data_IF_937265771069
#
_entry.id   IF_937265771069
#
_cell.length_a   1.000
_cell.length_b   1.000
_cell.length_c   1.000
_cell.angle_alpha   90.00
_cell.angle_beta   90.00
_cell.angle_gamma   90.00
#
_symmetry.space_group_name_H-M   'P 1'
#
loop_
_entity.id
_entity.type
_entity.pdbx_description
1 polymer ?
#
# COMPACT_ATOMS: atom_id res chain seq x y z
N UNK A 1 -10.23 0.94 -20.53
CA UNK A 1 -9.95 -0.37 -20.95
C UNK A 1 -10.50 -1.19 -19.46
N UNK A 2 -10.97 -2.42 -19.69
CA UNK A 2 -12.13 -2.78 -18.99
C UNK A 2 -11.66 -4.36 -18.80
N UNK A 3 -11.21 -5.08 -17.51
CA UNK A 3 -10.55 -6.59 -18.36
C UNK A 3 -10.78 -7.02 -16.46
N UNK A 4 -11.32 -8.80 -16.39
CA UNK A 4 -11.54 -9.33 -15.60
C UNK A 4 -10.65 -10.68 -15.39
N UNK A 5 -10.33 -11.03 -14.15
CA UNK A 5 -9.77 -12.01 -13.62
C UNK A 5 -10.95 -13.32 -13.30
N UNK A 6 -10.43 -14.52 -13.77
CA UNK A 6 -11.60 -15.15 -13.66
C UNK A 6 -10.68 -16.93 -12.89
N UNK A 7 -11.14 -17.39 -11.59
CA UNK A 7 -11.03 -18.45 -11.33
C UNK A 7 -11.24 -19.75 -11.72
N UNK A 8 -10.41 -20.64 -12.35
CA UNK A 8 -10.98 -21.85 -12.98
C UNK A 8 -11.42 -22.71 -11.53
N UNK A 9 -12.74 -23.40 -11.74
CA UNK A 9 -13.18 -24.64 -10.57
C UNK A 9 -13.95 -25.46 -11.11
N UNK A 10 -13.75 -27.02 -10.65
CA UNK A 10 -14.54 -27.90 -10.71
C UNK A 10 -15.83 -27.94 -11.60
N UNK A 11 -16.37 -26.33 -10.69
CA UNK A 11 -18.21 -25.90 -11.19
C UNK A 11 -17.70 -25.20 -12.28
N UNK A 12 -16.84 -24.66 -12.46
CA UNK A 12 -16.78 -23.32 -13.80
C UNK A 12 -15.88 -22.22 -13.47
N UNK A 13 -15.90 -21.18 -14.57
CA UNK A 13 -15.34 -20.14 -14.37
C UNK A 13 -16.29 -18.79 -13.28
N UNK A 14 -15.27 -18.67 -12.34
CA UNK A 14 -15.85 -17.77 -11.13
C UNK A 14 -15.33 -16.49 -11.42
N UNK A 15 -15.77 -15.20 -11.55
CA UNK A 15 -14.65 -13.95 -11.71
C UNK A 15 -14.57 -13.90 -10.32
N UNK A 16 -13.16 -13.06 -10.03
CA UNK A 16 -12.83 -12.83 -9.03
C UNK A 16 -12.54 -11.43 -8.20
N UNK A 17 -11.73 -10.83 -9.99
CA UNK A 17 -12.08 -9.36 -9.79
C UNK A 17 -12.01 -9.03 -11.23
N UNK A 18 -12.66 -7.55 -11.19
CA UNK A 18 -13.11 -6.55 -12.22
C UNK A 18 -11.74 -5.36 -12.27
N UNK A 19 -11.47 -5.27 -13.21
CA UNK A 19 -10.49 -3.79 -13.20
C UNK A 19 -11.04 -2.78 -14.21
N UNK A 20 -11.63 -1.53 -14.42
CA UNK A 20 -11.57 -0.79 -14.93
C UNK A 20 -9.74 0.62 -14.82
N UNK A 21 -9.55 0.61 -15.99
CA UNK A 21 -8.39 1.10 -16.36
C UNK A 21 -8.17 2.30 -17.61
N UNK A 22 -7.98 3.77 -16.71
CA UNK A 22 -7.73 4.74 -17.85
C UNK A 22 -6.25 4.66 -18.05
N UNK A 23 -5.88 4.40 -19.57
CA UNK A 23 -3.92 4.53 -19.73
C UNK A 23 -3.89 5.40 -20.15
N UNK A 24 -2.73 6.15 -20.22
CA UNK A 24 -1.99 6.99 -21.01
C UNK A 24 -0.27 6.94 -20.84
N UNK A 25 0.55 8.02 -21.61
CA UNK A 25 1.77 7.62 -21.37
C UNK A 25 2.45 9.19 -20.76
N UNK A 26 2.73 8.80 -19.91
CA UNK A 26 3.43 9.55 -18.52
C UNK A 26 5.27 10.27 -18.88
N UNK A 27 5.41 9.42 -19.97
CA UNK A 27 6.66 9.85 -20.83
C UNK A 27 7.00 10.64 -21.65
N UNK A 28 5.54 11.17 -21.90
CA UNK A 28 5.52 12.04 -23.19
C UNK A 28 4.48 13.26 -22.81
N UNK A 29 4.42 13.27 -21.30
CA UNK A 29 3.03 13.86 -20.54
C UNK A 29 3.64 15.71 -20.82
N UNK A 30 3.01 16.02 -21.70
CA UNK A 30 3.59 17.91 -21.12
C UNK A 30 3.65 18.65 -20.29
N UNK A 31 2.88 17.97 -19.11
CA UNK A 31 2.96 18.39 -17.60
C UNK A 31 1.51 19.21 -17.64
N UNK A 32 1.57 20.05 -16.29
CA UNK A 32 0.59 20.51 -16.04
C UNK A 32 0.69 21.69 -14.70
N UNK A 33 -0.03 22.72 -13.84
CA UNK A 33 0.29 22.90 -12.95
C UNK A 33 0.42 22.17 -11.61
N UNK A 34 1.25 21.71 -11.18
CA UNK A 34 2.02 21.36 -10.04
C UNK A 34 1.55 22.68 -8.38
N UNK A 35 0.69 21.79 -7.55
CA UNK A 35 0.90 22.15 -6.44
C UNK A 35 1.22 21.18 -5.30
N UNK A 36 1.58 21.33 -4.72
CA UNK A 36 1.45 20.15 -3.03
C UNK A 36 1.77 21.36 -2.15
N UNK A 37 1.08 20.47 -1.00
CA UNK A 37 1.40 21.47 0.38
C UNK A 37 2.84 21.44 1.09
N UNK A 38 2.82 23.03 1.41
CA UNK A 38 4.34 23.17 2.48
C UNK A 38 4.94 22.19 3.23
N UNK A 39 5.66 21.31 2.39
CA UNK A 39 6.70 20.43 2.67
C UNK A 39 6.17 19.05 3.28
N UNK A 40 6.42 17.97 2.44
CA UNK A 40 7.13 16.89 2.98
C UNK A 40 8.66 17.03 2.73
N UNK A 41 9.50 17.39 4.10
CA UNK A 41 10.66 17.24 4.00
C UNK A 41 10.37 15.15 3.63
N UNK A 42 11.85 14.71 2.63
CA UNK A 42 11.75 13.42 2.36
C UNK A 42 12.73 12.92 2.77
N UNK A 43 12.48 11.67 3.64
CA UNK A 43 11.26 10.87 3.57
C UNK A 43 10.00 11.61 4.29
N UNK A 44 8.77 11.37 3.77
CA UNK A 44 7.56 12.15 4.24
C UNK A 44 7.30 12.17 5.93
N UNK A 45 7.17 13.39 6.30
CA UNK A 45 7.13 13.56 8.38
C UNK A 45 6.94 12.39 9.17
N UNK A 46 8.05 12.36 9.59
CA UNK A 46 8.03 10.96 10.42
C UNK A 46 8.57 9.14 9.86
N UNK A 47 8.63 9.14 8.80
CA UNK A 47 9.10 8.07 8.44
C UNK A 47 10.54 8.08 8.57
N UNK A 48 10.71 7.05 8.79
CA UNK A 48 12.49 7.14 9.33
C UNK A 48 13.05 6.21 7.93
N UNK A 49 14.59 6.66 7.61
CA UNK A 49 15.18 6.35 6.35
C UNK A 49 15.04 4.57 6.25
N UNK A 50 14.95 4.19 5.23
CA UNK A 50 14.69 3.01 5.02
C UNK A 50 15.73 1.76 6.04
N UNK A 51 16.78 2.03 5.61
CA UNK A 51 18.14 1.30 6.76
C UNK A 51 17.43 1.10 8.57
N UNK A 52 16.58 2.19 9.15
CA UNK A 52 16.34 2.27 9.57
C UNK A 52 14.14 1.65 10.25
N UNK A 53 14.10 1.18 9.21
CA UNK A 53 12.89 0.17 9.06
C UNK A 53 13.18 -1.28 9.06
N UNK A 54 12.13 -1.66 9.88
CA UNK A 54 11.93 -3.05 10.10
C UNK A 54 11.59 -3.60 8.80
N UNK A 55 12.32 -5.38 8.01
CA UNK A 55 11.56 -5.89 7.48
C UNK A 55 10.66 -7.01 7.55
N UNK A 56 9.62 -6.54 6.55
CA UNK A 56 8.49 -7.68 6.75
C UNK A 56 8.50 -9.23 6.61
N UNK A 57 9.63 -10.10 5.38
CA UNK A 57 10.06 -10.97 5.19
C UNK A 57 10.32 -11.60 6.59
N UNK A 58 10.86 -11.22 7.82
CA UNK A 58 11.56 -11.69 8.95
C UNK A 58 10.66 -12.20 10.18
N UNK A 59 8.97 -11.38 9.43
CA UNK A 59 7.86 -11.56 10.79
C UNK A 59 6.88 -12.42 10.31
N UNK A 60 7.48 -12.97 8.77
CA UNK A 60 6.39 -14.33 8.02
C UNK A 60 6.41 -15.87 9.37
N UNK A 61 6.03 -15.03 10.70
CA UNK A 61 6.05 -16.50 11.78
C UNK A 61 4.48 -17.25 11.62
N UNK A 62 3.45 -16.68 11.03
CA UNK A 62 2.39 -16.90 10.57
C UNK A 62 1.85 -16.74 9.09
N UNK A 63 2.55 -18.03 8.44
CA UNK A 63 1.59 -18.69 6.86
C UNK A 63 0.46 -17.36 6.29
N UNK A 64 0.52 -16.13 6.32
CA UNK A 64 -0.08 -15.47 5.93
C UNK A 64 -0.49 -14.57 4.67
N UNK A 65 0.57 -14.99 4.08
CA UNK A 65 0.93 -13.72 2.68
C UNK A 65 2.68 -14.11 1.92
N UNK A 66 2.25 -15.35 1.22
CA UNK A 66 3.40 -16.07 0.63
C UNK A 66 4.40 -14.72 -0.49
N UNK A 67 3.44 -13.81 -0.61
CA UNK A 67 4.19 -12.75 -1.69
C UNK A 67 4.68 -11.95 -0.80
N UNK A 68 5.45 -11.85 0.54
CA UNK A 68 5.82 -11.08 1.22
C UNK A 68 7.62 -11.64 0.94
N UNK A 69 7.55 -13.00 0.99
CA UNK A 69 8.89 -13.35 0.51
C UNK A 69 9.39 -12.80 -0.67
N UNK A 70 8.73 -12.13 -1.78
CA UNK A 70 9.31 -11.36 -2.85
C UNK A 70 9.29 -9.78 -2.83
N UNK A 71 8.71 -9.32 -1.34
CA UNK A 71 9.02 -8.06 -1.37
C UNK A 71 9.86 -7.39 -0.37
N UNK A 72 10.70 -6.48 -0.36
CA UNK A 72 11.89 -5.63 0.18
C UNK A 72 11.45 -4.79 1.46
N UNK A 73 9.44 -4.94 1.38
CA UNK A 73 9.15 -4.16 2.31
C UNK A 73 9.55 -4.06 3.88
N UNK A 74 9.67 -2.52 3.83
CA UNK A 74 10.22 -2.03 5.49
C UNK A 74 9.49 -1.14 6.15
N UNK A 75 8.51 -1.76 7.23
CA UNK A 75 7.98 -0.58 7.63
C UNK A 75 8.41 0.02 9.21
N UNK A 76 7.81 1.19 9.39
CA UNK A 76 8.29 2.21 10.52
C UNK A 76 8.45 1.27 12.29
N UNK A 77 9.06 1.15 12.58
CA UNK A 77 9.13 0.52 13.88
C UNK A 77 7.71 0.89 14.72
N UNK A 78 7.85 1.93 14.90
CA UNK A 78 6.69 2.67 15.83
C UNK A 78 5.55 2.00 15.29
N UNK A 79 5.04 1.70 13.98
CA UNK A 79 3.43 1.24 13.54
C UNK A 79 3.61 -0.12 13.61
N UNK A 80 4.37 -1.30 13.74
CA UNK A 80 4.60 -2.36 13.50
C UNK A 80 4.16 -3.26 14.80
N UNK A 81 4.35 -2.34 15.99
CA UNK A 81 4.03 -2.83 17.17
C UNK A 81 2.70 -4.05 17.43
N UNK A 82 1.73 -4.00 16.97
CA UNK A 82 0.79 -4.57 16.57
C UNK A 82 0.70 -5.83 16.48
N UNK A 83 1.96 -6.29 15.94
CA UNK A 83 2.40 -7.99 15.91
C UNK A 83 2.50 -8.20 17.25
N UNK A 84 2.85 -7.45 18.05
CA UNK A 84 3.59 -8.00 19.49
C UNK A 84 1.87 -7.96 20.59
N UNK A 85 1.10 -7.56 19.87
CA UNK A 85 -0.53 -7.33 20.62
C UNK A 85 -0.31 -5.73 20.99
N UNK A 86 0.40 -4.85 21.21
CA UNK A 86 0.72 -3.37 21.18
C UNK A 86 0.25 -2.59 20.18
N UNK A 87 -1.07 -1.67 20.12
CA UNK A 87 -1.93 -0.88 19.40
C UNK A 87 -1.24 0.23 19.49
N UNK A 88 -0.55 1.51 18.43
CA UNK A 88 -0.89 3.21 18.79
C UNK A 88 -1.58 3.72 18.84
N UNK A 89 -2.98 2.97 18.81
CA UNK A 89 -4.50 3.63 18.63
C UNK A 89 -4.37 4.74 17.47
N UNK A 90 -3.53 4.57 16.34
CA UNK A 90 -3.38 5.05 14.86
C UNK A 90 -3.86 4.45 14.01
N UNK A 91 -4.46 4.93 13.36
CA UNK A 91 -5.01 3.91 12.03
C UNK A 91 -3.89 4.20 11.05
N UNK A 92 -2.46 3.98 10.92
CA UNK A 92 -1.76 4.45 10.45
C UNK A 92 -0.51 3.12 10.25
N UNK A 93 0.08 3.53 8.77
CA UNK A 93 1.46 2.26 8.37
C UNK A 93 2.24 3.01 7.60
N UNK A 94 3.64 3.31 7.85
CA UNK A 94 4.30 4.05 6.75
C UNK A 94 5.43 2.89 6.92
N UNK A 95 6.23 3.44 5.77
CA UNK A 95 7.63 2.52 5.58
C UNK A 95 7.58 2.57 4.04
N UNK A 96 8.50 1.43 3.68
CA UNK A 96 8.93 1.99 1.99
C UNK A 96 8.54 0.40 1.10
N UNK A 97 8.10 0.40 0.32
CA UNK A 97 8.61 -0.71 -0.71
C UNK A 97 9.00 -0.72 -1.85
N UNK A 98 9.67 -2.10 -1.43
CA UNK A 98 10.93 -2.71 -2.54
C UNK A 98 10.78 -3.73 -3.20
N UNK A 99 11.63 -4.40 -4.17
CA UNK A 99 11.20 -6.09 -4.28
C UNK A 99 12.65 -6.78 -3.65
N UNK A 100 12.62 -8.23 -2.89
CA UNK A 100 13.69 -8.90 -2.50
C UNK A 100 14.89 -9.13 -3.93
N UNK A 101 14.46 -8.78 -5.25
CA UNK A 101 14.71 -9.08 -6.34
C UNK A 101 16.24 -7.76 -6.89
N UNK A 102 15.75 -6.78 -6.18
CA UNK A 102 16.20 -5.15 -6.62
C UNK A 102 15.56 -4.81 -7.65
N UNK A 103 14.60 -5.36 -8.30
CA UNK A 103 14.01 -4.96 -9.38
C UNK A 103 13.59 -3.57 -9.12
N UNK A 104 14.08 -2.06 -10.11
CA UNK A 104 13.51 -0.91 -10.41
C UNK A 104 12.11 -0.80 -9.88
N UNK A 105 11.68 0.04 -9.45
CA UNK A 105 10.22 0.31 -9.49
C UNK A 105 9.29 1.16 -10.04
N UNK A 106 8.60 0.52 -11.23
CA UNK A 106 7.92 1.11 -12.38
C UNK A 106 6.56 1.21 -12.40
N UNK A 107 5.42 2.09 -12.85
CA UNK A 107 4.26 2.19 -12.52
C UNK A 107 3.25 1.25 -12.16
N UNK A 108 3.88 -0.14 -12.81
CA UNK A 108 2.74 -1.08 -12.37
C UNK A 108 3.34 -1.29 -11.23
N UNK A 109 4.20 -1.21 -10.77
CA UNK A 109 4.46 -1.82 -9.59
C UNK A 109 4.39 -0.87 -8.31
N UNK A 110 3.98 0.13 -8.76
CA UNK A 110 3.27 1.30 -7.64
C UNK A 110 1.63 0.56 -7.43
N UNK A 111 0.65 -0.31 -8.61
CA UNK A 111 -0.10 -0.92 -7.93
C UNK A 111 -0.45 -1.85 -6.91
N UNK A 112 0.61 -2.66 -6.45
CA UNK A 112 1.24 -3.49 -6.12
C UNK A 112 1.56 -2.85 -4.66
N UNK A 113 2.09 -1.75 -4.88
CA UNK A 113 3.23 -1.20 -3.34
C UNK A 113 1.43 -0.96 -2.48
N UNK A 114 0.12 -0.40 -3.65
CA UNK A 114 -0.79 0.45 -2.89
C UNK A 114 -1.77 -0.97 -1.70
N UNK A 115 -1.23 -2.11 -2.17
CA UNK A 115 -1.82 -2.68 -0.99
C UNK A 115 -0.61 -3.90 -0.78
N UNK A 116 0.53 -3.62 -0.61
CA UNK A 116 1.74 -4.52 -0.06
C UNK A 116 1.87 -4.11 1.58
N UNK A 117 0.98 -3.67 2.41
CA UNK A 117 1.28 -3.47 3.38
C UNK A 117 0.09 -3.79 4.47
N UNK A 118 0.54 -4.57 5.56
CA UNK A 118 -0.66 -4.32 6.64
C UNK A 118 -1.68 -3.46 7.04
N UNK A 119 -2.84 -3.51 6.68
CA UNK A 119 -4.15 -2.54 6.95
C UNK A 119 -3.40 -1.68 8.18
N UNK A 120 -4.07 -0.90 8.20
CA UNK A 120 -3.70 0.40 9.09
C UNK A 120 -4.16 0.69 10.28
N UNK A 121 -5.56 -0.05 10.35
CA UNK A 121 -6.36 -0.41 10.93
C UNK A 121 -6.19 -1.46 12.42
N UNK A 122 -5.08 -2.57 12.09
CA UNK A 122 -4.56 -3.10 12.65
C UNK A 122 -3.82 -2.44 14.31
N UNK A 123 -3.52 -0.86 14.00
CA UNK A 123 -3.09 -0.02 15.60
C UNK A 123 -4.08 0.59 15.88
N UNK A 124 -5.18 0.14 15.72
CA UNK A 124 -6.87 0.53 16.59
C UNK A 124 -6.85 -0.23 17.35
N UNK A 125 -7.89 -0.58 18.53
CA UNK A 125 -8.21 -1.22 19.25
C UNK A 125 -9.63 -2.37 18.48
N UNK A 126 -9.11 -2.72 17.50
CA UNK A 126 -9.79 -3.98 16.60
C UNK A 126 -8.92 -4.48 17.16
N UNK A 127 -9.88 -6.04 16.18
CA UNK A 127 -9.40 -7.54 16.29
C UNK A 127 -8.41 -7.31 14.98
N UNK A 128 -7.19 -7.49 15.51
CA UNK A 128 -5.88 -8.19 13.90
C UNK A 128 -6.43 -9.21 12.76
N UNK A 129 -7.56 -9.27 12.74
CA UNK A 129 -8.39 -10.28 11.59
C UNK A 129 -8.11 -9.51 10.30
N UNK A 130 -8.83 -11.00 9.48
CA UNK A 130 -8.86 -10.50 8.17
C UNK A 130 -9.71 -9.38 7.55
N UNK A 131 -8.62 -8.31 6.91
CA UNK A 131 -9.63 -6.91 6.45
C UNK A 131 -9.65 -7.42 4.68
N UNK A 132 -10.84 -7.67 3.96
CA UNK A 132 -10.96 -8.32 2.47
C UNK A 132 -11.16 -6.97 1.93
N UNK A 133 -10.39 -6.35 1.32
CA UNK A 133 -10.67 -5.78 -0.06
C UNK A 133 -11.78 -5.65 -1.08
N UNK A 134 -12.92 -4.82 -0.92
CA UNK A 134 -14.34 -4.60 -1.83
C UNK A 134 -13.83 -3.95 -2.96
N UNK A 135 -12.92 -2.80 -2.89
CA UNK A 135 -12.75 -2.18 -4.19
C UNK A 135 -11.32 -1.28 -3.94
N UNK A 136 -10.58 -0.93 -4.53
CA UNK A 136 -9.03 -0.31 -4.42
C UNK A 136 -8.90 0.43 -5.95
N UNK A 137 -9.22 2.33 -5.70
CA UNK A 137 -8.58 2.78 -6.83
C UNK A 137 -7.61 3.31 -6.24
N UNK A 138 -6.34 3.30 -7.67
CA UNK A 138 -5.04 3.94 -7.50
C UNK A 138 -4.59 5.16 -8.93
N UNK A 139 -3.82 6.04 -8.72
CA UNK A 139 -4.17 7.03 -9.55
C UNK A 139 -2.39 7.01 -9.44
N UNK A 140 -1.98 6.55 -10.54
CA UNK A 140 -0.49 7.25 -10.98
C UNK A 140 -0.15 8.47 -11.67
N UNK A 141 0.59 9.38 -10.90
CA UNK A 141 1.07 10.60 -10.83
C UNK A 141 2.10 11.00 -11.68
N UNK A 142 3.65 10.09 -11.38
CA UNK A 142 4.85 10.39 -12.51
C UNK A 142 5.46 8.52 -12.33
N UNK A 143 6.02 8.70 -12.93
CA UNK A 143 7.66 7.20 -13.49
C UNK A 143 8.01 7.78 -12.38
N UNK A 144 8.16 6.95 -10.89
CA UNK A 144 9.39 6.72 -10.23
C UNK A 144 10.87 6.92 -10.41
N UNK A 145 11.65 8.17 -9.42
CA UNK A 145 12.69 7.68 -9.85
C UNK A 145 13.10 6.51 -9.10
N UNK A 146 14.55 5.71 -9.65
CA UNK A 146 15.32 4.70 -8.75
C UNK A 146 15.18 5.37 -7.05
N UNK A 147 15.05 3.54 -6.39
CA UNK A 147 15.20 3.48 -5.65
C UNK A 147 13.89 3.03 -4.68
N UNK A 148 13.61 2.97 -3.21
CA UNK A 148 12.20 2.62 -2.80
C UNK A 148 11.47 3.42 -2.64
N UNK A 149 10.38 3.32 -2.54
CA UNK A 149 8.99 4.12 -2.55
C UNK A 149 8.57 4.44 -1.19
N UNK A 150 8.47 5.33 -0.54
CA UNK A 150 7.72 5.64 0.72
C UNK A 150 6.51 5.58 0.40
N UNK A 151 5.61 4.92 1.72
CA UNK A 151 4.36 4.61 1.68
C UNK A 151 3.87 4.82 2.47
N UNK A 152 2.85 5.79 2.78
CA UNK A 152 1.45 5.93 3.86
C UNK A 152 0.62 5.72 3.80
N UNK A 153 -0.32 4.53 4.36
CA UNK A 153 -1.48 4.41 4.05
C UNK A 153 -2.21 4.52 5.97
N UNK A 154 -3.22 5.54 5.81
CA UNK A 154 -4.10 5.55 6.62
C UNK A 154 -5.79 5.55 6.88
N UNK A 155 -6.45 5.02 7.71
CA UNK A 155 -7.77 5.04 7.61
C UNK A 155 -7.93 5.68 8.88
N UNK A 156 -9.35 6.80 8.29
CA UNK A 156 -10.20 7.79 8.74
C UNK A 156 -11.41 7.32 9.63
N UNK A 157 -11.84 6.75 8.70
CA UNK A 157 -13.98 6.60 9.36
C UNK A 157 -13.45 4.41 8.57
N UNK A 158 -14.41 4.07 10.24
CA UNK A 158 -14.81 3.03 10.15
C UNK A 158 -16.40 2.99 11.15
N UNK A 159 -16.99 2.43 10.01
CA UNK A 159 -18.54 2.59 10.07
C UNK A 159 -19.31 1.00 9.64
N UNK A 160 -20.54 1.19 10.28
CA UNK A 160 -20.90 -0.31 10.04
C UNK A 160 -20.28 -1.64 9.52
N UNK A 161 -19.34 -1.92 10.01
CA UNK A 161 -18.36 -3.32 9.23
C UNK A 161 -17.23 -2.46 7.90
N UNK A 162 -17.14 -1.60 7.57
CA UNK A 162 -16.42 -0.79 6.60
C UNK A 162 -15.77 0.17 6.79
N UNK A 163 -14.62 -0.04 6.40
CA UNK A 163 -13.13 1.01 6.35
C UNK A 163 -12.98 1.60 4.60
N UNK A 164 -12.29 2.62 4.98
CA UNK A 164 -11.38 3.15 3.95
C UNK A 164 -10.00 2.99 4.53
N UNK A 165 -9.12 2.73 3.03
CA UNK A 165 -7.90 3.18 3.54
C UNK A 165 -7.00 4.20 2.83
N UNK A 166 -6.69 5.12 2.83
CA UNK A 166 -6.03 6.01 2.09
C UNK A 166 -4.52 5.88 1.92
N UNK A 167 -3.56 5.61 0.82
CA UNK A 167 -2.46 5.38 0.91
C UNK A 167 -1.52 6.89 -0.21
N UNK A 168 -0.59 7.17 0.36
CA UNK A 168 0.47 7.99 -0.33
C UNK A 168 2.09 7.42 -0.94
N UNK A 169 2.26 7.45 -1.91
CA UNK A 169 3.50 6.64 -2.21
C UNK A 169 4.60 8.08 -3.26
N UNK A 170 5.96 8.10 -2.63
CA UNK A 170 6.90 9.15 -2.52
C UNK A 170 7.87 8.17 -3.18
N UNK A 171 8.60 8.83 -4.37
CA UNK A 171 9.95 8.35 -4.54
C UNK A 171 11.03 9.06 -4.21
N UNK A 172 12.39 8.83 -4.45
CA UNK A 172 13.48 8.81 -3.78
C UNK A 172 13.57 10.36 -4.57
N UNK A 173 13.05 11.27 -4.78
CA UNK A 173 13.58 12.58 -4.92
C UNK A 173 11.96 13.55 -4.36
N UNK A 174 11.26 12.91 -3.84
CA UNK A 174 9.90 13.52 -2.78
C UNK A 174 8.98 13.87 -3.79
N UNK A 175 8.48 12.84 -4.66
CA UNK A 175 7.77 13.09 -5.85
C UNK A 175 6.82 12.59 -5.39
N UNK A 176 5.65 12.75 -5.29
CA UNK A 176 4.37 11.72 -5.08
C UNK A 176 3.78 11.10 -6.18
N UNK A 177 4.01 10.03 -6.54
CA UNK A 177 4.68 9.06 -7.73
C UNK A 177 2.92 7.96 -8.40
N UNK A 178 2.23 7.59 -6.71
CA UNK A 178 0.88 7.07 -6.57
C UNK A 178 0.47 7.88 -5.35
N UNK A 179 -1.34 7.38 -5.40
CA UNK A 179 -2.27 7.45 -4.43
C UNK A 179 -3.17 6.42 -4.43
N UNK A 180 -3.63 5.80 -3.47
CA UNK A 180 -4.67 4.70 -3.32
C UNK A 180 -5.88 5.32 -2.42
N UNK A 181 -7.00 4.74 -3.11
CA UNK A 181 -8.06 4.66 -1.61
C UNK A 181 -8.72 2.87 -2.06
N UNK A 182 -8.96 2.38 -1.11
CA UNK A 182 -9.06 1.45 -0.58
C UNK A 182 -10.50 1.56 0.35
N UNK A 183 -11.59 0.33 -0.21
CA UNK A 183 -12.74 0.37 0.16
C UNK A 183 -12.75 -1.05 1.19
N UNK A 184 -12.84 -1.59 2.46
CA UNK A 184 -12.43 -3.01 2.87
C UNK A 184 -13.54 -2.78 4.02
N UNK A 185 -13.66 -4.49 4.22
CA UNK A 185 -15.11 -4.78 5.18
C UNK A 185 -13.69 -4.98 6.81
N UNK A 186 -14.54 -4.16 7.74
CA UNK A 186 -13.48 -4.01 9.01
C UNK A 186 -13.63 -5.41 9.71
N UNK A 187 -12.65 -5.90 10.67
CA UNK A 187 -12.76 -7.25 11.24
C UNK A 187 -13.97 -7.39 11.81
N UNK A 188 -14.39 -8.49 12.09
CA UNK A 188 -15.49 -8.71 12.97
C UNK A 188 -14.94 -9.30 14.23
N UNK A 189 -15.12 -9.16 15.47
CA UNK A 189 -15.33 -10.08 16.71
C UNK A 189 -15.76 -11.53 16.37
#
# INVERSE_FOLDING_TARGET
ATASLFLLTDTGEKEIIRVLATLGDLANDPGGPSHMDEHPTFPPRGLLPFSQCVGMAESAVDNFAYIHGRLGTRIHPGDVHFREGVKSGQALIRGWFAFNDERPIDTRALLLASDAFPPSVFNLDLPTAWVPTIELTVHTRAIPAPGPVACIFSTRYIQNGLLEEDGEMWDSNGVLVAQSRQLALAPRQ
#
